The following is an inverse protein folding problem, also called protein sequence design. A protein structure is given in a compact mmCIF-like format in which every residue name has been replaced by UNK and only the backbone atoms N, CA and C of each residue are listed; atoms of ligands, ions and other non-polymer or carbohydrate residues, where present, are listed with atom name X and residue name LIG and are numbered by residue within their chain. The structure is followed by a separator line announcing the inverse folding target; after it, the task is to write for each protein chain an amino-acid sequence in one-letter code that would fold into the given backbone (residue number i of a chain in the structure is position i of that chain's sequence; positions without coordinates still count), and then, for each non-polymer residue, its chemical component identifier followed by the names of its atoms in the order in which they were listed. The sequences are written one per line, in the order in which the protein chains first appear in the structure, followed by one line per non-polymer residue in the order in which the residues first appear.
data_IF_494979195897
#
_entry.id   IF_494979195897
#
_cell.length_a   1.000
_cell.length_b   1.000
_cell.length_c   1.000
_cell.angle_alpha   90.00
_cell.angle_beta   90.00
_cell.angle_gamma   90.00
#
_symmetry.space_group_name_H-M   'P 1'
#
loop_
_entity.id
_entity.type
_entity.pdbx_description
1 polymer ?
#
# COMPACT_ATOMS: atom_id res chain seq x y z
N UNK A 1 37.50 -13.07 -23.57
CA UNK A 1 36.32 -11.67 -23.50
C UNK A 1 36.47 -11.55 -22.38
N UNK A 2 37.00 -10.78 -21.43
CA UNK A 2 36.76 -10.38 -19.72
C UNK A 2 35.72 -9.38 -19.67
N UNK A 3 34.33 -9.96 -19.40
CA UNK A 3 33.03 -9.38 -18.84
C UNK A 3 34.07 -8.44 -17.52
N UNK A 4 33.31 -7.24 -17.93
CA UNK A 4 33.73 -6.23 -16.87
C UNK A 4 32.56 -5.94 -15.88
N UNK A 5 32.56 -6.69 -14.80
CA UNK A 5 31.81 -6.72 -13.50
C UNK A 5 31.56 -5.19 -13.46
N UNK A 6 30.42 -4.46 -13.90
CA UNK A 6 30.56 -3.46 -12.85
C UNK A 6 30.38 -3.59 -11.42
N UNK A 7 31.59 -2.71 -10.74
CA UNK A 7 31.09 -2.70 -8.90
C UNK A 7 29.66 -2.08 -8.73
N UNK A 8 29.12 -3.16 -8.18
CA UNK A 8 27.54 -2.34 -7.54
C UNK A 8 28.39 -1.60 -6.15
N UNK A 9 28.38 -0.55 -6.16
CA UNK A 9 28.95 0.16 -5.30
C UNK A 9 27.71 0.57 -3.93
N UNK A 10 27.64 0.58 -3.23
CA UNK A 10 27.09 0.79 -1.68
C UNK A 10 26.27 1.86 -1.82
N UNK A 11 24.67 1.85 -1.83
CA UNK A 11 24.14 3.15 -1.75
C UNK A 11 24.45 4.15 -1.27
N UNK A 12 24.83 5.46 -1.35
CA UNK A 12 25.27 6.54 -0.61
C UNK A 12 24.10 6.76 0.73
N UNK A 13 24.89 6.77 2.02
CA UNK A 13 23.64 6.44 3.25
C UNK A 13 23.75 8.45 3.35
N UNK A 14 22.55 8.58 3.04
CA UNK A 14 22.48 9.81 3.31
C UNK A 14 22.44 10.39 5.13
N UNK A 15 23.11 11.69 5.71
CA UNK A 15 23.07 12.01 7.05
C UNK A 15 21.83 11.95 7.56
N UNK A 16 21.18 11.49 8.83
CA UNK A 16 19.80 11.37 9.83
C UNK A 16 19.28 13.19 9.12
N UNK A 17 19.76 13.98 9.13
CA UNK A 17 19.47 15.74 8.90
C UNK A 17 18.41 15.62 7.61
N UNK A 18 19.83 15.47 6.75
CA UNK A 18 19.43 15.19 5.28
C UNK A 18 18.02 14.68 4.87
N UNK A 19 18.05 13.35 5.00
CA UNK A 19 16.43 12.46 5.61
C UNK A 19 15.41 12.84 6.26
N UNK A 20 15.33 13.60 7.32
CA UNK A 20 14.70 14.42 7.70
C UNK A 20 13.82 15.28 7.29
N UNK A 21 14.85 16.30 6.47
CA UNK A 21 14.30 17.39 5.66
C UNK A 21 13.57 17.32 4.73
N UNK A 22 14.81 16.01 3.82
CA UNK A 22 14.02 15.31 2.47
C UNK A 22 12.01 14.59 3.04
N UNK A 23 12.01 14.29 3.77
CA UNK A 23 10.97 13.79 4.30
C UNK A 23 10.13 15.08 4.65
N UNK A 24 10.06 15.59 5.41
CA UNK A 24 8.93 17.12 5.45
C UNK A 24 9.22 17.51 4.22
N UNK A 25 9.91 17.79 2.83
CA UNK A 25 9.74 18.36 1.47
C UNK A 25 9.02 17.15 0.98
N UNK A 26 8.56 15.84 0.78
CA UNK A 26 8.29 15.07 0.36
C UNK A 26 6.71 15.18 0.63
N UNK A 27 6.81 15.07 1.93
CA UNK A 27 5.21 15.32 3.00
C UNK A 27 4.51 16.60 2.61
N UNK A 28 5.21 17.95 2.25
CA UNK A 28 4.69 19.14 2.14
C UNK A 28 4.07 18.68 0.85
N UNK A 29 5.00 18.85 -0.60
CA UNK A 29 4.78 18.12 -1.94
C UNK A 29 3.28 17.23 -2.00
N UNK A 30 3.38 16.48 -1.08
CA UNK A 30 2.10 15.69 -0.94
C UNK A 30 0.62 16.07 -0.95
N UNK A 31 0.89 16.73 0.59
CA UNK A 31 -0.22 17.98 0.98
C UNK A 31 -0.72 19.12 -0.32
N UNK A 32 0.52 19.39 -0.86
CA UNK A 32 0.15 20.18 -2.23
C UNK A 32 -0.60 19.74 -3.12
N UNK A 33 -0.16 18.26 -3.73
CA UNK A 33 -0.68 17.68 -4.40
C UNK A 33 -2.09 17.44 -4.38
N UNK A 34 -2.46 16.91 -2.81
CA UNK A 34 -4.03 16.98 -2.48
C UNK A 34 -4.82 17.94 -2.53
N UNK A 35 -4.15 19.13 -2.52
CA UNK A 35 -5.02 20.15 -2.19
C UNK A 35 -4.91 20.78 -3.49
N UNK A 36 -4.07 21.22 -4.40
CA UNK A 36 -3.85 21.64 -5.61
C UNK A 36 -4.90 22.36 -6.73
N UNK A 37 -6.14 21.06 -6.76
CA UNK A 37 -7.22 21.18 -7.24
C UNK A 37 -6.74 20.25 -8.98
N UNK A 38 -5.42 19.71 -9.11
CA UNK A 38 -5.20 19.37 -10.51
C UNK A 38 -5.67 18.01 -10.94
N UNK A 39 -5.86 17.38 -9.25
CA UNK A 39 -6.20 15.96 -9.30
C UNK A 39 -7.73 15.54 -9.09
N UNK A 40 -8.67 14.95 -9.04
CA UNK A 40 -9.80 14.43 -8.98
C UNK A 40 -9.21 13.73 -8.35
N UNK A 41 -9.35 13.18 -6.69
CA UNK A 41 -9.59 12.26 -5.89
C UNK A 41 -10.67 11.37 -5.39
N UNK A 42 -10.73 10.21 -6.22
CA UNK A 42 -11.97 9.36 -5.46
C UNK A 42 -12.57 9.46 -3.77
N UNK A 43 -13.03 9.41 -3.53
CA UNK A 43 -13.65 9.70 -1.99
C UNK A 43 -14.82 9.16 -1.92
N UNK A 44 -15.94 9.07 -2.59
CA UNK A 44 -16.99 8.48 -2.83
C UNK A 44 -17.29 7.14 -2.62
N UNK A 45 -17.71 6.72 -1.11
CA UNK A 45 -18.29 4.88 -1.42
C UNK A 45 -19.41 4.77 -0.92
N UNK A 46 -19.99 3.92 -1.35
CA UNK A 46 -21.18 3.29 -2.10
C UNK A 46 -21.16 1.83 -1.89
N UNK A 47 -22.55 1.38 -2.38
CA UNK A 47 -22.53 0.14 -1.58
C UNK A 47 -21.96 -1.24 -3.13
N UNK A 48 -21.88 -2.28 -3.19
CA UNK A 48 -21.20 -3.19 -4.29
C UNK A 48 -21.48 -2.78 -5.55
N UNK A 49 -20.70 -2.08 -6.67
CA UNK A 49 -21.25 -2.45 -7.87
C UNK A 49 -21.49 -3.96 -8.54
N UNK A 50 -21.95 -4.12 -9.46
CA UNK A 50 -22.45 -5.99 -9.69
C UNK A 50 -21.29 -6.76 -10.07
N UNK A 51 -20.74 -6.41 -11.05
CA UNK A 51 -19.78 -7.01 -11.99
C UNK A 51 -18.71 -6.44 -11.37
N UNK A 52 -18.18 -8.02 -10.83
CA UNK A 52 -16.69 -8.67 -10.23
C UNK A 52 -15.28 -8.42 -11.33
N UNK A 53 -14.98 -7.66 -11.42
CA UNK A 53 -13.71 -7.98 -12.48
C UNK A 53 -12.43 -8.76 -11.83
N UNK A 54 -12.48 -8.73 -10.91
CA UNK A 54 -11.24 -9.27 -10.24
C UNK A 54 -11.16 -9.47 -8.89
N UNK A 55 -11.15 -10.33 -7.80
CA UNK A 55 -10.77 -10.75 -6.78
C UNK A 55 -9.19 -11.65 -6.19
N UNK A 56 -9.07 -10.55 -5.16
CA UNK A 56 -8.13 -11.54 -4.52
C UNK A 56 -8.06 -11.63 -3.27
N UNK A 57 -7.16 -12.27 -2.82
CA UNK A 57 -6.98 -12.41 -0.78
C UNK A 57 -5.56 -13.27 -0.72
N UNK A 58 -5.51 -12.55 0.34
CA UNK A 58 -3.73 -12.93 1.43
C UNK A 58 -4.40 -13.06 2.61
N UNK A 59 -3.36 -14.15 3.17
CA UNK A 59 -3.78 -14.83 4.60
C UNK A 59 -2.83 -13.57 5.61
N UNK A 60 -3.91 -13.54 6.38
CA UNK A 60 -3.19 -12.45 7.33
C UNK A 60 -2.68 -12.64 8.34
N UNK A 61 -2.17 -14.29 8.80
CA UNK A 61 -1.08 -15.08 9.66
C UNK A 61 -0.19 -15.36 8.92
N UNK A 62 0.91 -14.99 9.20
CA UNK A 62 2.39 -16.10 8.66
C UNK A 62 3.52 -16.57 9.39
N UNK A 63 3.72 -17.75 9.34
CA UNK A 63 4.39 -18.50 9.94
C UNK A 63 6.09 -17.64 10.01
N UNK A 64 6.27 -17.11 10.75
CA UNK A 64 7.59 -16.52 10.91
C UNK A 64 8.37 -16.77 11.86
N UNK A 65 9.56 -17.66 11.86
CA UNK A 65 10.25 -18.34 13.06
C UNK A 65 10.82 -17.43 14.41
N UNK A 66 10.93 -15.84 14.02
CA UNK A 66 11.24 -14.60 15.33
C UNK A 66 10.01 -14.03 15.30
N UNK A 67 9.45 -13.79 15.05
CA UNK A 67 8.38 -12.71 15.20
C UNK A 67 7.22 -12.93 15.95
N UNK A 68 7.12 -11.81 17.31
CA UNK A 68 6.08 -11.64 18.59
C UNK A 68 4.43 -11.86 17.56
N UNK A 69 4.18 -12.52 18.11
CA UNK A 69 2.48 -13.10 17.63
C UNK A 69 1.56 -11.98 17.51
N UNK A 70 1.80 -11.26 18.57
CA UNK A 70 0.96 -9.82 18.78
C UNK A 70 1.10 -8.91 17.84
N UNK A 71 2.72 -8.89 17.10
CA UNK A 71 2.77 -7.90 16.18
C UNK A 71 1.58 -8.10 14.56
N UNK A 72 1.59 -9.39 14.49
CA UNK A 72 0.50 -9.81 13.81
C UNK A 72 -1.00 -10.07 13.90
N UNK A 73 -1.00 -10.17 15.37
CA UNK A 73 -2.73 -9.44 16.01
C UNK A 73 -3.10 -8.01 15.47
N UNK A 74 -1.98 -7.38 15.76
CA UNK A 74 -1.96 -5.41 15.76
C UNK A 74 -2.05 -5.29 14.65
N UNK A 75 -1.41 -6.28 13.60
CA UNK A 75 -1.59 -5.71 12.20
C UNK A 75 -3.36 -6.16 11.94
N UNK A 76 -4.05 -6.82 11.96
CA UNK A 76 -4.89 -7.02 11.72
C UNK A 76 -5.63 -5.70 12.18
N UNK A 77 -5.57 -5.24 13.14
CA UNK A 77 -6.14 -4.24 13.74
C UNK A 77 -6.42 -2.50 12.64
N UNK A 78 -4.71 -2.13 12.80
CA UNK A 78 -4.35 -1.39 11.26
C UNK A 78 -4.78 -1.93 10.20
N UNK A 79 -5.03 -3.05 9.56
CA UNK A 79 -5.71 -3.45 8.06
C UNK A 79 -7.59 -2.85 8.47
N UNK A 80 -7.66 -3.72 9.27
CA UNK A 80 -9.31 -3.20 9.54
C UNK A 80 -9.88 -1.52 9.67
N UNK A 81 -8.65 -0.80 10.08
CA UNK A 81 -9.22 0.78 10.71
C UNK A 81 -8.67 1.16 8.82
N UNK A 82 -7.67 0.50 8.15
CA UNK A 82 -7.54 1.35 6.53
C UNK A 82 -8.80 0.82 6.35
N UNK A 83 -8.84 -0.72 5.72
CA UNK A 83 -10.04 -1.08 5.00
C UNK A 83 -11.19 -0.35 5.00
N UNK A 84 -11.35 0.04 6.26
CA UNK A 84 -12.93 0.63 6.76
C UNK A 84 -12.94 2.51 5.86
N UNK A 85 -11.77 2.54 5.37
CA UNK A 85 -11.75 4.13 4.60
C UNK A 85 -11.33 3.70 3.22
N UNK A 86 -11.00 2.61 2.91
CA UNK A 86 -10.66 1.91 1.18
C UNK A 86 -12.06 1.31 0.48
N UNK A 87 -13.00 0.54 1.47
CA UNK A 87 -14.31 -0.53 0.96
C UNK A 87 -14.96 -0.02 0.57
N UNK A 88 -15.43 0.00 -0.44
CA UNK A 88 -16.57 0.95 -1.39
C UNK A 88 -16.77 1.76 -1.95
N UNK A 89 -15.30 2.59 -2.10
CA UNK A 89 -14.17 3.37 -3.02
C UNK A 89 -14.92 3.30 -4.53
N UNK A 90 -15.46 4.25 -4.81
CA UNK A 90 -15.41 4.39 -6.30
C UNK A 90 -14.62 5.28 -7.05
N UNK A 91 -14.65 4.89 -8.34
CA UNK A 91 -13.27 5.44 -9.12
C UNK A 91 -13.82 5.55 -10.65
N UNK A 92 -14.36 6.43 -10.72
CA UNK A 92 -15.09 7.58 -12.03
C UNK A 92 -14.01 8.13 -12.72
N UNK A 93 -14.67 7.88 -14.20
CA UNK A 93 -13.80 8.06 -15.38
C UNK A 93 -13.24 9.44 -14.87
N UNK A 94 -11.77 9.31 -15.00
CA UNK A 94 -11.00 10.73 -14.61
C UNK A 94 -10.38 10.84 -13.16
N UNK A 95 -10.50 10.15 -12.54
CA UNK A 95 -10.66 10.42 -10.90
C UNK A 95 -9.18 8.77 -10.39
N UNK A 96 -8.72 9.62 -9.04
CA UNK A 96 -7.78 9.01 -8.83
C UNK A 96 -7.69 8.65 -7.40
N UNK A 97 -7.52 7.15 -7.27
CA UNK A 97 -7.08 6.67 -5.57
C UNK A 97 -5.86 6.74 -5.52
N UNK A 98 -6.10 7.45 -4.07
CA UNK A 98 -4.56 7.57 -3.11
C UNK A 98 -4.43 6.99 -2.12
N UNK A 99 -4.05 6.08 -1.90
CA UNK A 99 -4.23 5.31 -0.30
C UNK A 99 -4.10 6.03 0.83
N UNK A 100 -2.76 7.11 0.97
CA UNK A 100 -2.89 8.02 2.17
C UNK A 100 -3.83 8.75 2.11
N UNK A 101 -4.14 9.74 0.66
CA UNK A 101 -5.42 10.77 1.01
C UNK A 101 -6.78 9.93 1.92
N UNK A 102 -7.17 8.44 1.46
CA UNK A 102 -7.99 7.70 1.99
C UNK A 102 -7.89 7.64 3.50
N UNK A 103 -6.79 7.09 3.53
CA UNK A 103 -6.50 6.30 5.32
C UNK A 103 -5.82 7.23 6.10
N UNK A 104 -5.34 8.45 5.36
CA UNK A 104 -4.69 9.40 6.62
C UNK A 104 -3.51 8.85 7.53
N UNK A 105 -3.03 9.73 8.20
CA UNK A 105 -1.55 9.41 9.10
C UNK A 105 -2.13 8.38 9.86
N UNK A 106 -1.78 7.24 10.21
CA UNK A 106 -1.91 6.02 10.86
C UNK A 106 -1.44 6.45 12.10
N UNK A 107 -1.88 7.52 13.18
CA UNK A 107 -1.57 7.51 14.44
C UNK A 107 -2.10 6.86 16.02
N UNK A 108 -1.11 6.39 16.70
CA UNK A 108 -2.15 5.79 17.66
C UNK A 108 -3.49 6.50 18.48
N UNK A 109 -3.46 7.68 18.08
CA UNK A 109 -4.75 8.83 18.78
C UNK A 109 -5.60 8.10 17.34
N UNK A 110 -5.77 7.65 16.55
CA UNK A 110 -6.64 6.84 15.45
C UNK A 110 -6.57 5.38 15.76
N UNK A 111 -6.02 4.67 16.87
CA UNK A 111 -6.62 3.11 17.27
C UNK A 111 -5.56 2.36 16.30
N UNK A 112 -4.52 3.06 15.74
CA UNK A 112 -3.62 2.14 14.69
C UNK A 112 -2.32 1.56 16.27
N UNK A 113 -2.08 0.42 16.15
CA UNK A 113 -1.03 -0.49 17.07
C UNK A 113 -0.16 -0.31 16.32
N UNK A 114 1.17 -1.21 17.15
CA UNK A 114 2.12 -1.10 16.88
C UNK A 114 2.48 -2.84 15.79
N UNK A 115 2.83 -2.11 14.76
CA UNK A 115 2.88 -3.42 13.99
C UNK A 115 4.66 -3.47 13.19
N UNK A 116 4.56 -4.36 12.14
CA UNK A 116 6.05 -4.57 11.79
C UNK A 116 5.97 -3.25 10.65
N UNK A 117 7.21 -2.25 10.51
CA UNK A 117 7.22 -1.33 9.17
C UNK A 117 8.78 -1.72 8.81
N UNK A 118 8.38 -1.72 7.13
CA UNK A 118 10.13 -1.72 6.88
C UNK A 118 10.89 -0.51 6.72
N UNK A 119 11.93 -0.29 7.21
CA UNK A 119 12.53 0.99 6.93
C UNK A 119 13.69 0.61 6.92
N UNK A 120 14.22 1.28 5.95
CA UNK A 120 16.04 1.33 6.03
C UNK A 120 16.84 0.02 5.20
N UNK A 121 15.23 -1.28 4.90
CA UNK A 121 15.47 -2.36 4.56
C UNK A 121 15.66 -3.66 5.80
N UNK A 122 15.06 -3.16 7.39
CA UNK A 122 15.30 -3.37 8.41
C UNK A 122 14.06 -3.42 8.77
N UNK A 123 13.69 -4.70 9.27
CA UNK A 123 12.63 -5.09 10.16
C UNK A 123 12.79 -3.99 11.28
N UNK A 124 11.93 -2.95 11.50
CA UNK A 124 11.42 -2.62 13.11
C UNK A 124 10.05 -2.49 13.24
N UNK A 125 9.98 -2.32 14.32
CA UNK A 125 8.34 -2.10 15.23
C UNK A 125 7.90 -0.33 15.03
N UNK A 126 6.78 -0.34 14.12
CA UNK A 126 6.46 0.99 14.25
C UNK A 126 4.54 1.16 14.34
N UNK A 127 4.25 2.51 14.74
CA UNK A 127 2.63 2.87 14.42
C UNK A 127 2.23 2.51 12.99
N UNK A 128 0.97 1.43 13.13
CA UNK A 128 0.19 1.06 11.84
C UNK A 128 1.14 0.28 11.14
N UNK A 129 1.81 -0.91 11.33
CA UNK A 129 2.87 -1.80 10.52
C UNK A 129 1.68 -2.32 10.39
N UNK A 130 2.19 -3.00 9.18
CA UNK A 130 1.78 -4.14 7.95
C UNK A 130 0.37 -3.70 7.33
N UNK A 131 0.56 -2.21 7.16
CA UNK A 131 -0.34 -1.73 6.41
C UNK A 131 -0.23 -2.24 4.39
N UNK A 132 1.63 -2.40 4.42
CA UNK A 132 1.89 -2.64 2.92
C UNK A 132 1.74 -3.67 2.30
N UNK A 133 0.69 -4.56 3.51
CA UNK A 133 0.16 -6.08 3.20
C UNK A 133 -1.49 -5.57 1.97
N UNK A 134 -2.43 -4.37 2.69
CA UNK A 134 -3.28 -3.68 1.87
C UNK A 134 -2.68 -3.42 0.73
N UNK A 135 -1.91 -2.82 0.76
CA UNK A 135 -1.32 -1.96 -0.06
C UNK A 135 -1.07 -2.92 -1.74
N UNK A 136 -0.10 -4.11 -1.39
CA UNK A 136 0.18 -5.25 -2.03
C UNK A 136 -0.91 -6.06 -2.75
N UNK A 137 -2.02 -6.14 -1.88
CA UNK A 137 -3.18 -6.45 -2.40
C UNK A 137 -4.18 -5.65 -3.40
N UNK A 138 -3.84 -4.25 -3.31
CA UNK A 138 -4.47 -3.19 -4.14
C UNK A 138 -3.46 -3.02 -5.55
N UNK A 139 -2.83 -3.14 -5.55
CA UNK A 139 -1.73 -3.02 -6.47
C UNK A 139 -1.69 -4.63 -7.33
N UNK A 140 -1.84 -5.49 -6.78
CA UNK A 140 -1.65 -6.80 -7.63
C UNK A 140 -3.02 -6.99 -8.09
N UNK A 141 -4.57 -6.77 -7.66
CA UNK A 141 -5.51 -6.31 -8.16
C UNK A 141 -5.94 -5.32 -9.17
N UNK A 142 -5.07 -3.94 -8.99
CA UNK A 142 -4.94 -3.13 -10.13
C UNK A 142 -4.46 -3.15 -11.39
N UNK A 143 -3.40 -4.50 -11.61
CA UNK A 143 -2.63 -5.31 -12.33
C UNK A 143 -3.46 -5.86 -13.33
N UNK A 144 -4.59 -6.18 -12.69
CA UNK A 144 -5.49 -7.28 -13.45
C UNK A 144 -6.94 -6.36 -13.91
N UNK A 145 -6.78 -4.88 -14.14
CA UNK A 145 -7.81 -4.79 -14.39
C UNK A 145 -7.27 -2.96 -14.99
N UNK A 146 -7.85 -2.46 -16.04
CA UNK A 146 -7.76 -1.73 -16.78
C UNK A 146 -7.00 -0.31 -16.45
N UNK A 147 -7.18 -0.14 -15.10
CA UNK A 147 -6.84 0.64 -14.07
C UNK A 147 -5.49 1.13 -14.46
N UNK A 148 -5.20 2.35 -14.37
CA UNK A 148 -3.45 2.92 -14.40
C UNK A 148 -3.17 2.91 -13.50
N UNK A 149 -1.77 2.35 -13.08
CA UNK A 149 -0.72 2.54 -11.77
C UNK A 149 -0.03 3.86 -11.95
N UNK A 150 -0.78 5.20 -10.96
CA UNK A 150 0.58 6.29 -11.43
C UNK A 150 1.37 6.72 -10.16
N UNK A 151 1.04 6.12 -9.37
CA UNK A 151 2.71 5.99 -8.05
C UNK A 151 2.43 4.86 -7.28
N UNK A 152 4.00 3.80 -7.40
CA UNK A 152 3.96 2.83 -6.58
C UNK A 152 5.59 2.96 -6.72
N UNK A 153 5.89 2.34 -5.08
CA UNK A 153 7.29 1.87 -5.06
C UNK A 153 7.13 0.22 -4.68
N UNK A 154 8.17 -0.13 -5.14
CA UNK A 154 8.38 -1.38 -5.24
C UNK A 154 9.39 -1.46 -3.59
N UNK A 155 9.44 -2.60 -2.56
CA UNK A 155 10.41 -2.63 -1.73
C UNK A 155 11.53 -2.81 -2.34
N UNK A 156 12.79 -2.52 -1.77
CA UNK A 156 13.96 -2.67 -1.79
C UNK A 156 14.71 -3.82 -1.80
N UNK A 157 14.04 -4.49 -0.49
CA UNK A 157 14.81 -5.97 -0.09
C UNK A 157 13.58 -7.00 0.04
N UNK A 158 13.57 -7.75 -0.13
CA UNK A 158 12.23 -8.97 0.29
C UNK A 158 12.83 -9.49 1.99
N UNK A 159 12.58 -9.10 2.76
CA UNK A 159 12.77 -9.05 4.23
C UNK A 159 11.80 -10.37 4.90
N UNK A 160 11.27 -10.79 3.80
CA UNK A 160 10.16 -12.25 4.21
C UNK A 160 10.65 -13.16 3.62
N UNK A 161 10.99 -14.77 4.15
CA UNK A 161 10.99 -15.72 3.45
C UNK A 161 10.39 -16.23 2.38
N UNK A 162 10.87 -16.84 1.29
CA UNK A 162 9.87 -17.02 0.17
C UNK A 162 9.11 -18.49 0.63
N UNK A 163 8.91 -18.90 1.78
CA UNK A 163 7.61 -20.06 2.39
C UNK A 163 6.86 -19.41 2.62
N UNK A 164 5.50 -20.06 1.30
CA UNK A 164 4.49 -19.45 0.90
C UNK A 164 4.21 -18.53 0.25
N UNK A 165 4.98 -17.68 -0.85
CA UNK A 165 5.04 -16.98 -1.74
C UNK A 165 4.16 -17.86 -3.39
N UNK A 166 2.87 -16.83 -2.98
CA UNK A 166 2.34 -17.21 -4.62
C UNK A 166 2.40 -15.98 -5.30
N UNK A 167 2.92 -15.35 -5.03
CA UNK A 167 3.12 -13.80 -6.17
C UNK A 167 4.66 -13.79 -6.63
N UNK A 168 4.79 -12.97 -8.01
CA UNK A 168 5.67 -13.25 -8.26
C UNK A 168 6.88 -11.63 -7.61
N UNK A 169 8.26 -11.97 -7.26
CA UNK A 169 8.78 -11.08 -6.79
C UNK A 169 8.95 -9.66 -7.22
N UNK A 170 8.52 -8.81 -6.82
CA UNK A 170 8.44 -7.31 -6.94
C UNK A 170 7.31 -6.78 -7.41
N UNK A 171 6.22 -7.96 -7.24
CA UNK A 171 5.25 -7.62 -7.18
C UNK A 171 4.15 -6.64 -5.85
N UNK A 172 4.75 -6.68 -5.15
CA UNK A 172 4.56 -5.44 -3.71
C UNK A 172 4.48 -4.02 -3.99
N UNK A 173 3.69 -3.23 -3.48
CA UNK A 173 3.71 -1.46 -2.79
C UNK A 173 4.11 -0.97 -1.45
N UNK A 174 5.41 -0.76 -1.64
CA UNK A 174 5.73 -0.03 0.03
C UNK A 174 4.99 1.17 0.05
N UNK A 175 4.53 1.26 0.93
CA UNK A 175 3.76 2.63 1.86
C UNK A 175 4.25 3.15 3.23
N UNK A 176 4.46 4.61 2.65
CA UNK A 176 5.34 5.11 3.90
C UNK A 176 4.67 6.36 3.78
N UNK A 177 3.85 6.97 4.80
CA UNK A 177 2.95 8.13 4.81
C UNK A 177 4.22 9.78 5.27
N UNK A 178 3.40 10.27 4.44
CA UNK A 178 2.65 10.37 3.53
C UNK A 178 3.32 10.60 1.66
N UNK A 179 4.75 10.28 1.77
CA UNK A 179 5.19 10.61 0.58
C UNK A 179 5.55 9.24 -0.28
N UNK A 180 5.61 8.45 -0.14
CA UNK A 180 5.46 6.74 -0.60
C UNK A 180 4.17 6.72 -0.79
N UNK A 181 3.29 6.60 -1.71
CA UNK A 181 2.10 6.17 -1.84
C UNK A 181 1.74 4.89 -2.95
N UNK A 182 0.40 4.79 -2.89
CA UNK A 182 0.04 3.76 -4.10
C UNK A 182 -0.95 4.69 -4.59
N UNK A 183 -0.92 4.94 -5.93
CA UNK A 183 -2.17 5.76 -6.43
C UNK A 183 -2.54 4.83 -7.79
N UNK A 184 -4.06 5.12 -8.18
CA UNK A 184 -4.49 3.96 -9.39
C UNK A 184 -5.38 5.37 -9.91
N UNK A 185 -5.36 5.64 -11.53
CA UNK A 185 -6.77 6.28 -11.78
C UNK A 185 -7.33 5.49 -12.88
N UNK A 186 -8.58 5.88 -13.05
CA UNK A 186 -9.41 5.42 -13.82
C UNK A 186 -9.55 6.44 -15.37
N UNK A 187 -8.48 5.54 -16.36
CA UNK A 187 -8.92 6.60 -17.91
C UNK A 187 -9.74 5.79 -18.39
N UNK A 188 -10.46 4.93 -18.26
CA UNK A 188 -11.92 4.12 -19.21
C UNK A 188 -12.80 5.25 -18.62
N UNK A 189 -13.66 4.78 -20.09
CA UNK A 189 -15.10 5.42 -19.20
C UNK A 189 -16.53 4.62 -18.29
N UNK A 190 -15.83 3.59 -17.84
CA UNK A 190 -16.68 2.99 -16.87
C UNK A 190 -15.96 3.05 -15.51
N UNK A 191 -16.93 3.29 -14.40
CA UNK A 191 -17.00 3.37 -12.94
C UNK A 191 -16.11 1.77 -12.65
N UNK A 192 -14.99 2.11 -11.72
CA UNK A 192 -14.67 1.20 -10.93
C UNK A 192 -14.96 1.31 -9.43
N UNK A 193 -14.83 -0.02 -8.67
CA UNK A 193 -15.04 0.51 -7.28
C UNK A 193 -13.96 -0.88 -6.23
N UNK A 194 -13.52 -0.03 -5.71
CA UNK A 194 -12.65 -1.16 -4.93
C UNK A 194 -12.98 -1.33 -3.16
N UNK A 195 -13.25 -2.86 -3.34
CA UNK A 195 -13.93 -3.37 -2.32
C UNK A 195 -12.69 -3.91 -1.61
N UNK A 196 -12.75 -4.07 -0.15
CA UNK A 196 -11.71 -4.83 0.76
C UNK A 196 -12.25 -5.26 2.43
N UNK A 197 -12.24 -6.36 2.72
CA UNK A 197 -12.57 -6.86 4.15
C UNK A 197 -11.82 -7.70 4.27
N UNK A 198 -11.88 -8.20 5.60
CA UNK A 198 -11.30 -9.14 6.25
C UNK A 198 -12.18 -10.44 7.06
N UNK A 199 -11.63 -11.62 6.62
CA UNK A 199 -11.96 -12.42 7.34
C UNK A 199 -11.40 -12.81 8.95
N UNK A 200 -11.65 -14.02 9.28
CA UNK A 200 -10.84 -14.21 10.53
C UNK A 200 -9.14 -15.18 9.83
N UNK A 201 -9.04 -15.00 8.94
CA UNK A 201 -7.65 -15.55 8.42
C UNK A 201 -6.92 -14.71 7.19
N UNK A 202 -7.94 -14.01 6.31
CA UNK A 202 -7.35 -13.55 5.02
C UNK A 202 -8.03 -12.24 4.95
N UNK A 203 -7.04 -11.02 4.36
CA UNK A 203 -7.28 -9.84 4.07
C UNK A 203 -8.14 -10.50 2.04
N UNK A 204 -9.01 -9.68 2.35
CA UNK A 204 -9.84 -9.86 0.54
C UNK A 204 -9.81 -8.30 -0.02
N UNK A 205 -9.93 -8.65 -1.59
CA UNK A 205 -10.31 -7.17 -2.04
C UNK A 205 -10.96 -7.88 -3.49
N UNK A 206 -11.76 -7.09 -4.20
CA UNK A 206 -12.06 -6.90 -5.21
C UNK A 206 -12.32 -5.70 -5.77
N UNK A 207 -11.82 -5.55 -7.33
CA UNK A 207 -12.13 -4.67 -7.95
C UNK A 207 -13.51 -5.14 -8.73
N UNK A 208 -14.41 -3.93 -9.03
CA UNK A 208 -16.09 -4.27 -9.51
C UNK A 208 -16.43 -2.77 -10.40
N UNK A 209 -16.93 -3.25 -11.24
CA UNK A 209 -17.49 -2.15 -12.51
C UNK A 209 -18.85 -2.37 -12.18
N UNK A 210 -19.41 -1.36 -13.16
CA UNK A 210 -20.81 -1.67 -13.79
C UNK A 210 -20.85 -2.07 -15.01
#
# INVERSE_FOLDING_TARGET
MHQNFKTITRPHQRSRFRRRLGRYYYTWKRCWEWFSGNTKWAVQQQNPLEINVFQHQTPLFRRLKALDMYLQVNKVTNLQLAATRINGVLLRPGETFSFWYLVGNPTARKGYLEGLVLENGRLQKGVGGGLCQLGNLLYWMALHTPLTVTERWRHSYDVFPDEGRTLPFGSGATLAYNYIDLQMRNDTAHDFQICVWLTEMDLHGSIRSN
#
